data_IF_442169638908
#
_entry.id   IF_442169638908
#
_cell.length_a   1.000
_cell.length_b   1.000
_cell.length_c   1.000
_cell.angle_alpha   90.00
_cell.angle_beta   90.00
_cell.angle_gamma   90.00
#
_symmetry.space_group_name_H-M   'P 1'
#
loop_
_entity.id
_entity.type
_entity.pdbx_description
1 polymer ?
#
# COMPACT_ATOMS: atom_id res chain seq x y z
N UNK A 1 -8.08 -2.89 6.30
CA UNK A 1 -6.78 -3.06 5.45
C UNK A 1 -6.20 -4.54 5.66
N UNK A 2 -5.83 -4.64 7.50
CA UNK A 2 -5.48 -5.55 7.90
C UNK A 2 -6.42 -7.41 8.17
N UNK A 3 -7.77 -6.96 7.77
CA UNK A 3 -8.68 -8.03 8.00
C UNK A 3 -8.47 -8.57 6.65
N UNK A 4 -8.65 -7.71 5.23
CA UNK A 4 -8.74 -8.49 3.97
C UNK A 4 -7.12 -8.89 3.88
N UNK A 5 -6.09 -8.53 4.57
CA UNK A 5 -5.03 -8.90 4.25
C UNK A 5 -4.58 -10.06 4.82
N UNK A 6 -5.13 -10.57 6.03
CA UNK A 6 -5.31 -11.99 7.08
C UNK A 6 -6.19 -12.78 6.36
N UNK A 7 -7.26 -12.76 5.42
CA UNK A 7 -8.47 -13.65 5.13
C UNK A 7 -7.71 -13.98 4.05
N UNK A 8 -6.76 -13.10 3.24
CA UNK A 8 -6.11 -13.50 1.65
C UNK A 8 -4.84 -14.23 2.40
N UNK A 9 -4.12 -13.85 3.19
CA UNK A 9 -3.01 -14.74 3.89
C UNK A 9 -1.87 -14.30 3.46
N UNK A 10 -1.96 -12.67 3.68
CA UNK A 10 -0.82 -11.72 2.85
C UNK A 10 -0.85 -10.60 4.08
N UNK A 11 0.31 -9.93 4.19
CA UNK A 11 0.36 -8.92 5.46
C UNK A 11 0.01 -7.93 4.33
N UNK A 12 -0.59 -6.49 5.25
CA UNK A 12 -1.23 -5.40 5.09
C UNK A 12 0.50 -5.05 3.63
N UNK A 13 0.93 -4.69 4.39
CA UNK A 13 2.43 -4.10 3.45
C UNK A 13 2.09 -4.78 1.92
N UNK A 14 2.22 -6.27 1.88
CA UNK A 14 2.07 -6.81 0.94
C UNK A 14 0.87 -6.60 0.16
N UNK A 15 -0.05 -6.75 0.75
CA UNK A 15 -1.60 -5.99 -0.17
C UNK A 15 -1.09 -4.71 -0.76
N UNK A 16 -0.85 -3.66 0.24
CA UNK A 16 -1.17 -2.22 -0.31
C UNK A 16 0.19 -2.03 -1.60
N UNK A 17 1.07 -3.01 -1.74
CA UNK A 17 2.15 -2.98 -2.98
C UNK A 17 1.57 -3.49 -3.98
N UNK A 18 1.11 -4.41 -4.05
CA UNK A 18 -0.07 -5.22 -4.91
C UNK A 18 -1.06 -4.61 -5.40
N UNK A 19 -1.92 -4.07 -4.46
CA UNK A 19 -2.75 -2.91 -4.92
C UNK A 19 -1.75 -1.79 -5.75
N UNK A 20 -1.28 -1.64 -5.63
CA UNK A 20 -0.75 -0.05 -6.30
C UNK A 20 -0.07 -0.46 -7.79
N UNK A 21 0.48 -1.72 -7.75
CA UNK A 21 0.62 -2.41 -9.19
C UNK A 21 -0.28 -2.82 -10.16
N UNK A 22 -1.15 -2.90 -9.37
CA UNK A 22 -2.41 -3.63 -9.71
C UNK A 22 -3.20 -2.59 -10.20
N UNK A 23 -2.68 -1.10 -10.49
CA UNK A 23 -3.61 0.19 -11.16
C UNK A 23 -2.93 0.05 -12.54
N UNK A 24 -2.13 -0.38 -12.88
CA UNK A 24 -1.65 -0.30 -14.35
C UNK A 24 0.00 -0.23 -14.58
N UNK A 25 0.05 -0.37 -15.81
CA UNK A 25 1.41 -1.17 -15.91
C UNK A 25 2.27 0.23 -16.00
N UNK A 26 1.76 1.10 -15.98
CA UNK A 26 2.45 2.92 -15.63
C UNK A 26 2.64 3.06 -13.91
N UNK A 27 2.55 2.06 -13.23
CA UNK A 27 2.58 1.94 -11.51
C UNK A 27 3.58 0.88 -11.45
N UNK A 28 4.91 1.40 -11.12
CA UNK A 28 6.14 0.88 -9.86
C UNK A 28 6.05 1.80 -8.72
N UNK A 29 6.46 0.26 -7.31
CA UNK A 29 6.59 0.39 -6.26
C UNK A 29 7.64 0.65 -5.98
N UNK A 30 8.58 1.64 -4.89
CA UNK A 30 9.60 1.60 -5.20
C UNK A 30 9.93 1.50 -3.45
N UNK A 31 9.61 0.92 -2.48
CA UNK A 31 9.52 0.49 -1.17
C UNK A 31 10.60 0.43 -0.36
N UNK A 32 11.00 1.64 0.25
CA UNK A 32 12.33 1.50 0.96
C UNK A 32 12.28 0.54 2.32
N UNK A 33 13.19 -0.22 2.78
CA UNK A 33 13.55 -0.74 3.97
C UNK A 33 14.83 -0.79 4.03
N UNK A 34 15.46 -0.85 5.64
CA UNK A 34 16.50 -1.19 6.05
C UNK A 34 16.70 -2.60 6.94
N UNK A 35 15.32 -3.20 6.96
CA UNK A 35 16.00 -4.58 7.29
C UNK A 35 15.38 -6.34 5.88
N UNK A 36 16.27 -6.95 5.84
CA UNK A 36 16.28 -8.44 4.67
C UNK A 36 15.01 -8.75 5.19
N UNK A 37 14.10 -8.79 6.48
CA UNK A 37 13.32 -9.66 5.97
C UNK A 37 11.69 -8.86 5.20
N UNK A 38 12.36 -7.56 5.78
CA UNK A 38 10.93 -6.47 4.68
C UNK A 38 11.02 -6.19 3.18
N UNK A 39 12.27 -6.75 2.56
CA UNK A 39 12.95 -6.87 1.37
C UNK A 39 12.14 -7.67 0.61
N UNK A 40 12.15 -8.73 1.34
CA UNK A 40 11.80 -10.24 0.64
C UNK A 40 10.13 -10.22 1.31
N UNK A 41 9.97 -9.45 2.54
CA UNK A 41 8.09 -9.31 2.39
C UNK A 41 7.45 -8.39 1.09
N UNK A 42 8.10 -7.45 1.14
CA UNK A 42 7.51 -6.28 -0.06
C UNK A 42 8.42 -7.09 -1.30
N UNK A 43 9.14 -7.66 -1.53
CA UNK A 43 9.36 -8.51 -2.74
C UNK A 43 8.61 -9.38 -3.78
N UNK A 44 8.00 -10.25 -2.30
CA UNK A 44 7.18 -11.38 -2.24
C UNK A 44 6.03 -10.75 -3.36
N UNK A 45 5.31 -9.01 -2.99
CA UNK A 45 3.99 -8.53 -3.27
C UNK A 45 3.57 -8.69 -4.55
N UNK A 46 4.45 -8.88 -5.22
CA UNK A 46 4.48 -8.84 -6.83
C UNK A 46 3.88 -10.55 -7.59
N UNK A 47 3.89 -11.34 -6.50
CA UNK A 47 2.64 -12.82 -6.97
C UNK A 47 2.02 -12.53 -6.34
N UNK A 48 0.81 -12.05 -5.64
CA UNK A 48 -0.24 -11.74 -5.63
C UNK A 48 -1.34 -10.05 -6.68
N UNK A 49 -1.82 -11.68 -7.00
CA UNK A 49 -2.81 -11.05 -8.14
C UNK A 49 -4.40 -10.60 -7.20
N UNK A 50 -4.80 -9.80 -7.66
CA UNK A 50 -6.21 -9.27 -7.17
C UNK A 50 -6.80 -8.92 -7.96
N UNK A 51 -8.35 -9.94 -8.47
CA UNK A 51 -9.57 -10.03 -8.80
C UNK A 51 -9.82 -8.79 -8.97
N UNK A 52 -10.88 -8.46 -9.93
CA UNK A 52 -11.72 -7.03 -10.12
C UNK A 52 -12.35 -6.85 -8.66
N UNK A 53 -13.35 -7.91 -8.66
CA UNK A 53 -13.85 -8.16 -7.26
C UNK A 53 -13.02 -7.84 -6.25
N UNK A 54 -12.12 -8.06 -5.94
CA UNK A 54 -11.21 -7.56 -4.80
C UNK A 54 -10.86 -6.49 -4.51
N UNK A 55 -10.26 -5.93 -6.18
CA UNK A 55 -10.04 -4.03 -5.91
C UNK A 55 -11.20 -3.47 -6.11
N UNK A 56 -12.34 -3.73 -6.52
CA UNK A 56 -13.33 -3.15 -5.97
C UNK A 56 -13.50 -2.99 -4.45
N UNK A 57 -13.49 -4.47 -3.79
CA UNK A 57 -13.42 -4.34 -2.09
C UNK A 57 -12.85 -3.74 -1.52
N UNK A 58 -11.12 -3.67 -2.16
CA UNK A 58 -10.49 -2.76 -1.66
C UNK A 58 -10.68 -1.22 -1.22
N UNK A 59 -10.99 -0.97 -2.93
CA UNK A 59 -11.51 0.01 -3.08
C UNK A 59 -12.51 0.91 -1.89
N UNK A 60 -13.38 0.49 -1.92
CA UNK A 60 -14.46 0.52 -0.97
C UNK A 60 -13.75 0.76 0.57
N UNK A 61 -12.70 -0.20 0.96
CA UNK A 61 -12.39 -0.27 2.19
C UNK A 61 -11.49 1.26 2.65
N UNK A 62 -11.25 1.50 1.49
CA UNK A 62 -9.94 2.67 1.51
C UNK A 62 -10.96 4.06 1.04
N UNK A 63 -11.68 3.80 0.56
CA UNK A 63 -12.78 4.97 0.76
C UNK A 63 -13.68 5.49 1.91
N UNK A 64 -13.47 4.41 2.87
CA UNK A 64 -14.60 4.61 4.20
C UNK A 64 -13.48 5.11 5.26
N UNK A 65 -11.94 5.41 4.58
CA UNK A 65 -11.24 5.72 5.63
C UNK A 65 -10.94 7.04 6.14
N UNK A 66 -11.42 7.81 7.15
CA UNK A 66 -11.36 8.81 7.58
C UNK A 66 -9.71 9.39 7.35
N UNK A 67 -9.48 10.66 6.22
CA UNK A 67 -8.04 10.64 6.50
C UNK A 67 -7.71 11.77 7.85
N UNK A 68 -7.05 11.70 8.56
CA UNK A 68 -6.80 12.89 10.08
C UNK A 68 -5.30 13.33 9.40
N UNK A 69 -5.30 14.71 9.71
CA UNK A 69 -4.32 15.21 9.26
C UNK A 69 -4.09 15.68 8.03
N UNK A 70 -2.23 16.20 8.13
CA UNK A 70 -1.45 16.30 6.35
C UNK A 70 -0.78 15.08 6.37
N UNK A 71 -0.27 15.31 5.74
CA UNK A 71 1.26 13.89 5.44
C UNK A 71 2.16 14.64 5.76
N UNK A 72 2.44 16.06 6.02
CA UNK A 72 3.79 16.41 5.79
C UNK A 72 3.34 17.87 6.91
N UNK A 73 3.73 17.79 8.33
CA UNK A 73 3.08 19.21 9.33
C UNK A 73 3.48 20.56 8.46
N UNK A 74 2.85 21.24 8.78
CA UNK A 74 2.89 22.54 8.52
C UNK A 74 4.34 23.02 8.29
N UNK A 75 5.43 23.09 9.74
CA UNK A 75 6.82 23.18 9.86
C UNK A 75 7.33 22.48 8.73
N UNK A 76 6.81 21.59 7.95
CA UNK A 76 8.32 20.87 7.64
C UNK A 76 7.69 21.32 5.63
N UNK A 77 6.36 22.09 5.90
CA UNK A 77 6.34 23.18 4.25
C UNK A 77 6.68 23.59 4.51
N UNK A 78 7.27 24.55 5.21
CA UNK A 78 7.81 26.06 4.90
C UNK A 78 8.82 25.58 4.76
N UNK A 79 9.36 26.64 3.57
CA UNK A 79 10.41 26.85 2.76
C UNK A 79 11.22 27.65 3.56
N UNK A 80 12.31 26.80 3.73
CA UNK A 80 13.56 26.99 4.70
C UNK A 80 14.21 28.51 4.23
N UNK A 81 14.17 29.64 4.92
CA UNK A 81 14.92 30.99 4.32
C UNK A 81 16.60 30.65 4.46
#
# INVERSE_FOLDING_TARGET
FDEFGSKKGVTAGQLCLAWVIAQGNDFVTIPGTRKIKYLEENFEARKIHLSSEELSEIRKIIDSIEIIGTRYSEDSMKVRK
#
